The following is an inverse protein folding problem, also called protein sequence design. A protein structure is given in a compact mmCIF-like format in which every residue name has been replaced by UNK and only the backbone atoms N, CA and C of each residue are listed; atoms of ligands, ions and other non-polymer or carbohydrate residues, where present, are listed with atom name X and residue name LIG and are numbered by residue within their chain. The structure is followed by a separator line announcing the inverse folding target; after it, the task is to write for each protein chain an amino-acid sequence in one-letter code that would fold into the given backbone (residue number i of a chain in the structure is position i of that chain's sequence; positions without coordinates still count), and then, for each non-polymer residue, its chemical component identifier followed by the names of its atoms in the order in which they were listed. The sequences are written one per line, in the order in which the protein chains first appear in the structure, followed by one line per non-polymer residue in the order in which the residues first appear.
data_IF_177893013240
#
_entry.id   IF_177893013240
#
_cell.length_a   1.000
_cell.length_b   1.000
_cell.length_c   1.000
_cell.angle_alpha   90.00
_cell.angle_beta   90.00
_cell.angle_gamma   90.00
#
_symmetry.space_group_name_H-M   'P 1'
#
loop_
_entity.id
_entity.type
_entity.pdbx_description
1 polymer ?
#
# COMPACT_ATOMS: atom_id res chain seq x y z
N UNK A 1 6.56 32.30 55.99
CA UNK A 1 5.62 33.57 57.21
C UNK A 1 6.26 34.52 57.32
N UNK A 2 5.85 35.52 56.84
CA UNK A 2 4.70 36.04 56.57
C UNK A 2 4.44 37.64 55.46
N UNK A 3 3.34 37.30 54.67
CA UNK A 3 1.42 37.76 54.80
C UNK A 3 2.17 39.12 55.49
N UNK A 4 1.86 40.41 53.69
CA UNK A 4 1.15 41.37 54.05
C UNK A 4 0.57 41.84 52.67
N UNK A 5 -0.93 41.76 51.82
CA UNK A 5 -1.72 42.37 52.65
C UNK A 5 -1.72 44.16 53.17
N UNK A 6 -2.61 44.80 51.99
CA UNK A 6 -3.61 44.98 51.07
C UNK A 6 -3.21 46.75 51.15
N UNK A 7 -3.85 46.70 49.96
CA UNK A 7 -5.22 48.40 49.70
C UNK A 7 -5.54 48.13 48.58
N UNK A 8 -7.10 48.19 48.50
CA UNK A 8 -8.30 48.65 47.86
C UNK A 8 -8.74 49.90 47.35
N UNK A 9 -8.95 50.17 46.81
CA UNK A 9 -9.86 51.21 46.41
C UNK A 9 -10.52 51.06 44.97
N UNK A 10 -11.57 50.46 44.73
CA UNK A 10 -13.29 50.93 44.22
C UNK A 10 -13.26 51.83 43.31
N UNK A 11 -13.94 51.53 42.61
CA UNK A 11 -15.37 52.11 41.80
C UNK A 11 -15.77 51.64 40.66
N UNK A 12 -16.91 50.79 40.27
CA UNK A 12 -18.35 50.99 40.47
C UNK A 12 -19.00 50.59 38.94
N UNK A 13 -18.95 49.88 38.44
CA UNK A 13 -20.67 49.40 37.77
C UNK A 13 -20.94 50.28 36.58
N UNK A 14 -21.65 49.37 35.70
CA UNK A 14 -22.74 49.08 34.65
C UNK A 14 -23.02 48.11 34.20
N UNK A 15 -24.10 47.70 34.45
CA UNK A 15 -24.78 46.99 34.10
C UNK A 15 -25.05 46.68 32.92
N UNK A 16 -25.52 45.05 32.40
CA UNK A 16 -26.41 44.72 31.57
C UNK A 16 -26.19 43.32 31.31
N UNK A 17 -27.69 42.73 31.88
CA UNK A 17 -28.18 41.63 31.63
C UNK A 17 -28.84 40.96 30.43
N UNK A 18 -29.91 40.34 29.92
CA UNK A 18 -29.78 39.16 30.26
C UNK A 18 -29.53 37.96 28.74
N UNK A 19 -30.02 36.20 29.56
CA UNK A 19 -30.27 35.29 28.72
C UNK A 19 -29.89 34.65 27.51
N UNK A 20 -29.85 33.21 27.62
CA UNK A 20 -29.94 32.21 26.82
C UNK A 20 -29.99 32.25 25.35
N UNK A 21 -28.74 31.84 24.48
CA UNK A 21 -28.76 31.35 23.41
C UNK A 21 -28.02 30.07 23.04
N UNK A 22 -28.61 28.92 23.00
CA UNK A 22 -28.54 27.87 22.44
C UNK A 22 -26.96 27.13 21.80
N UNK A 23 -27.12 26.27 22.26
CA UNK A 23 -26.94 24.50 21.37
C UNK A 23 -26.38 25.24 20.17
N UNK A 24 -24.42 24.43 19.83
CA UNK A 24 -24.07 23.96 18.96
C UNK A 24 -24.33 22.68 18.72
N UNK A 25 -25.64 22.51 17.93
CA UNK A 25 -25.78 21.01 17.76
C UNK A 25 -24.60 21.02 15.95
N UNK A 26 -23.73 19.95 16.30
CA UNK A 26 -22.55 19.44 14.96
C UNK A 26 -23.61 18.50 14.91
N UNK A 27 -24.87 17.89 14.23
CA UNK A 27 -25.12 17.58 12.97
C UNK A 27 -24.38 18.42 11.32
N UNK A 28 -23.18 17.33 11.55
CA UNK A 28 -23.06 17.58 9.74
C UNK A 28 -22.58 16.00 9.41
N UNK A 29 -23.04 14.82 9.47
CA UNK A 29 -22.98 13.87 8.76
C UNK A 29 -23.01 14.07 6.85
N UNK A 30 -21.98 13.72 6.57
CA UNK A 30 -21.35 14.02 5.29
C UNK A 30 -20.61 12.46 5.52
N UNK A 31 -21.72 11.52 4.64
CA UNK A 31 -21.85 10.72 4.55
C UNK A 31 -20.75 10.60 3.61
N UNK A 32 -19.78 9.84 3.25
CA UNK A 32 -18.26 9.80 2.41
C UNK A 32 -17.44 8.56 2.95
N UNK A 33 -17.47 7.22 2.13
CA UNK A 33 -16.55 6.27 1.97
C UNK A 33 -16.31 5.46 3.12
N UNK A 34 -17.80 4.71 3.09
CA UNK A 34 -17.26 3.10 3.18
C UNK A 34 -16.24 2.62 2.98
N UNK A 35 -15.07 2.66 3.90
CA UNK A 35 -13.85 1.72 3.54
C UNK A 35 -13.78 0.57 3.85
N UNK A 36 -14.28 -0.18 2.48
CA UNK A 36 -14.46 -1.21 1.81
C UNK A 36 -13.49 -1.79 2.59
N UNK A 37 -12.91 -2.21 3.83
CA UNK A 37 -11.97 -3.15 4.61
C UNK A 37 -12.22 -4.26 3.82
N UNK A 38 -12.57 -4.47 2.65
CA UNK A 38 -12.63 -5.68 2.07
C UNK A 38 -11.11 -6.72 2.41
N UNK A 39 -10.80 -6.97 3.42
CA UNK A 39 -9.78 -8.05 4.43
C UNK A 39 -9.25 -8.33 3.23
N UNK A 40 -8.31 -8.00 2.95
CA UNK A 40 -6.89 -8.74 1.91
C UNK A 40 -6.26 -10.27 2.50
N UNK A 41 -7.11 -11.27 2.90
CA UNK A 41 -6.39 -12.41 3.47
C UNK A 41 -5.02 -12.43 2.70
N UNK A 42 -4.29 -11.99 1.97
CA UNK A 42 -3.12 -12.45 1.46
C UNK A 42 -2.17 -11.31 1.42
N UNK A 43 -2.52 -10.14 1.67
CA UNK A 43 -1.61 -8.52 1.26
C UNK A 43 -1.23 -8.61 0.05
N UNK A 44 -2.64 -8.68 -0.74
CA UNK A 44 -2.78 -8.73 -2.43
C UNK A 44 -3.49 -7.44 -2.34
N UNK A 45 -3.37 -6.32 -3.44
CA UNK A 45 -4.24 -5.30 -3.89
C UNK A 45 -5.04 -5.61 -4.97
N UNK A 46 -6.17 -5.25 -4.62
CA UNK A 46 -7.18 -5.77 -6.11
C UNK A 46 -6.84 -4.50 -6.88
N UNK A 47 -7.08 -5.37 -8.65
CA UNK A 47 -7.08 -4.89 -9.49
C UNK A 47 -8.32 -3.84 -10.12
N UNK A 48 -8.59 -3.30 -10.82
CA UNK A 48 -9.48 -3.09 -11.58
C UNK A 48 -10.07 -4.65 -12.28
N UNK A 49 -11.25 -4.25 -12.40
CA UNK A 49 -12.67 -5.45 -12.69
C UNK A 49 -12.03 -5.62 -14.20
N UNK A 50 -12.05 -4.74 -15.02
CA UNK A 50 -11.73 -5.08 -16.44
C UNK A 50 -9.73 -5.28 -16.84
N UNK A 51 -9.13 -5.87 -15.96
CA UNK A 51 -7.68 -5.70 -15.84
C UNK A 51 -7.78 -7.00 -16.35
N UNK A 52 -6.52 -6.81 -17.90
CA UNK A 52 -5.80 -8.12 -18.09
C UNK A 52 -4.51 -8.33 -17.90
N UNK A 53 -3.76 -8.91 -17.92
CA UNK A 53 -2.21 -9.20 -17.73
C UNK A 53 -1.88 -8.89 -19.09
N UNK A 54 -0.92 -7.73 -19.10
CA UNK A 54 -0.29 -7.35 -20.18
C UNK A 54 0.95 -7.93 -20.50
N UNK A 55 2.03 -7.41 -21.47
CA UNK A 55 3.12 -8.64 -21.87
C UNK A 55 4.10 -8.30 -21.14
N UNK A 56 3.67 -7.46 -20.32
CA UNK A 56 5.00 -7.06 -18.74
C UNK A 56 4.29 -7.39 -17.55
N UNK A 57 3.21 -8.01 -17.64
CA UNK A 57 2.56 -8.33 -16.43
C UNK A 57 2.64 -10.22 -16.14
N UNK A 58 3.88 -10.49 -14.67
CA UNK A 58 3.80 -12.00 -14.77
C UNK A 58 2.92 -12.89 -13.61
N UNK A 59 2.48 -13.44 -14.45
CA UNK A 59 1.10 -14.15 -13.77
C UNK A 59 1.20 -15.27 -12.65
N UNK A 60 1.38 -14.78 -11.13
CA UNK A 60 1.63 -15.80 -10.09
C UNK A 60 0.51 -16.85 -10.44
N UNK A 61 0.46 -17.89 -10.80
CA UNK A 61 -0.39 -19.08 -11.28
C UNK A 61 0.46 -20.55 -11.28
N UNK A 62 -0.40 -21.33 -11.20
CA UNK A 62 0.59 -22.75 -11.63
C UNK A 62 0.14 -23.09 -12.65
N UNK A 63 0.61 -23.82 -13.69
CA UNK A 63 0.31 -24.88 -14.57
C UNK A 63 0.90 -23.93 -16.07
N UNK A 64 0.51 -24.80 -17.54
CA UNK A 64 1.60 -24.12 -18.30
C UNK A 64 0.76 -23.46 -19.38
N UNK A 65 -0.72 -22.06 -18.62
CA UNK A 65 -0.63 -20.98 -19.18
C UNK A 65 -0.33 -19.98 -18.63
N UNK A 66 -0.22 -20.22 -17.52
CA UNK A 66 1.21 -19.18 -16.75
C UNK A 66 1.87 -19.24 -17.22
N UNK A 67 2.67 -20.38 -17.56
CA UNK A 67 4.19 -20.23 -18.08
C UNK A 67 4.70 -19.53 -19.45
N UNK A 68 3.47 -20.05 -19.95
CA UNK A 68 3.65 -19.94 -22.18
C UNK A 68 2.90 -18.43 -21.82
N UNK A 69 2.56 -17.46 -20.69
CA UNK A 69 2.22 -15.98 -21.18
C UNK A 69 3.59 -15.73 -21.24
N UNK A 70 3.66 -14.17 -22.30
CA UNK A 70 4.64 -13.63 -22.93
C UNK A 70 5.30 -12.72 -21.73
N UNK A 71 4.84 -12.06 -20.38
CA UNK A 71 5.63 -11.58 -19.34
C UNK A 71 6.05 -12.63 -18.56
N UNK A 72 5.48 -13.88 -18.25
CA UNK A 72 6.39 -14.91 -17.68
C UNK A 72 7.36 -15.43 -18.21
N UNK A 73 7.46 -15.46 -20.04
CA UNK A 73 8.67 -15.69 -21.10
C UNK A 73 9.70 -14.93 -20.42
N UNK A 74 9.18 -14.03 -20.32
CA UNK A 74 10.66 -12.40 -20.66
C UNK A 74 10.84 -12.26 -18.51
N UNK A 75 10.02 -12.90 -17.90
CA UNK A 75 10.42 -12.89 -16.77
C UNK A 75 11.41 -13.96 -16.32
N UNK A 76 11.45 -14.89 -17.09
CA UNK A 76 12.34 -15.68 -16.54
C UNK A 76 13.71 -15.52 -17.12
N UNK A 77 13.64 -14.76 -18.69
CA UNK A 77 15.08 -14.61 -19.48
C UNK A 77 15.70 -13.23 -18.44
N UNK A 78 15.03 -12.47 -17.71
CA UNK A 78 15.65 -11.56 -16.77
C UNK A 78 16.24 -12.66 -15.61
N UNK A 79 15.47 -13.46 -14.97
CA UNK A 79 16.41 -14.33 -14.04
C UNK A 79 17.44 -15.01 -14.50
N UNK A 80 17.36 -15.78 -15.87
CA UNK A 80 18.20 -16.22 -16.58
C UNK A 80 19.60 -15.45 -16.75
N UNK A 81 19.29 -14.04 -16.86
CA UNK A 81 20.43 -13.01 -17.32
C UNK A 81 21.30 -12.51 -16.00
N UNK A 82 20.36 -12.83 -14.71
CA UNK A 82 20.77 -12.47 -13.35
C UNK A 82 21.46 -13.65 -12.45
N UNK A 83 21.17 -14.96 -13.12
CA UNK A 83 21.76 -15.89 -12.56
C UNK A 83 23.52 -16.09 -11.45
N UNK A 84 24.26 -15.53 -12.57
CA UNK A 84 25.73 -15.63 -13.09
C UNK A 84 25.69 -14.56 -11.55
N UNK A 85 25.35 -13.50 -11.52
CA UNK A 85 25.39 -12.13 -10.85
C UNK A 85 25.43 -12.85 -9.21
N UNK A 86 23.78 -13.43 -9.13
CA UNK A 86 23.27 -14.58 -8.05
C UNK A 86 24.47 -15.17 -7.31
N UNK A 87 24.88 -16.28 -8.22
CA UNK A 87 25.94 -17.00 -7.83
C UNK A 87 27.00 -16.42 -7.55
N UNK A 88 27.70 -15.31 -8.27
CA UNK A 88 28.87 -14.64 -7.76
C UNK A 88 28.65 -13.84 -6.43
N UNK A 89 27.40 -13.13 -6.11
CA UNK A 89 26.88 -13.12 -4.94
C UNK A 89 27.24 -13.63 -3.66
N UNK A 90 28.31 -13.47 -2.74
CA UNK A 90 29.04 -14.35 -1.51
C UNK A 90 28.27 -13.26 -0.63
N UNK A 91 27.44 -12.57 -0.49
CA UNK A 91 26.58 -12.20 0.74
C UNK A 91 24.99 -12.39 0.39
N UNK A 92 24.31 -12.72 1.72
CA UNK A 92 22.70 -12.77 1.50
C UNK A 92 22.06 -11.39 1.12
N UNK A 93 22.78 -10.28 1.30
CA UNK A 93 22.05 -8.86 1.74
C UNK A 93 22.89 -8.40 -0.30
N UNK A 94 23.87 -9.13 -1.08
CA UNK A 94 23.81 -8.56 -2.21
C UNK A 94 23.01 -9.68 -3.27
N UNK A 95 22.47 -10.83 -2.98
CA UNK A 95 21.65 -11.58 -3.42
C UNK A 95 20.20 -11.50 -3.23
N UNK A 96 20.11 -10.67 -2.19
CA UNK A 96 18.48 -9.87 -1.81
C UNK A 96 18.44 -8.46 -2.57
N UNK A 97 19.45 -7.79 -3.11
CA UNK A 97 19.58 -6.80 -3.63
C UNK A 97 19.23 -6.84 -5.49
N UNK A 98 20.03 -8.19 -5.74
CA UNK A 98 19.42 -9.02 -7.42
C UNK A 98 17.67 -9.33 -7.11
N UNK A 99 17.68 -9.90 -5.89
CA UNK A 99 16.46 -9.93 -6.49
C UNK A 99 15.55 -9.05 -6.35
N UNK A 100 16.00 -7.95 -5.11
CA UNK A 100 14.75 -6.77 -5.71
C UNK A 100 14.98 -6.15 -6.84
N UNK A 101 16.00 -5.80 -7.21
CA UNK A 101 16.44 -5.31 -8.85
C UNK A 101 15.41 -6.02 -10.21
N UNK A 102 15.38 -7.32 -9.91
CA UNK A 102 14.71 -8.13 -10.63
C UNK A 102 12.72 -7.70 -10.56
N UNK A 103 12.63 -7.49 -9.28
CA UNK A 103 10.94 -7.45 -8.65
C UNK A 103 10.89 -6.03 -9.41
N UNK A 104 11.82 -4.95 -8.65
CA UNK A 104 11.55 -3.25 -9.25
C UNK A 104 11.51 -3.49 -11.07
N UNK A 105 12.52 -4.26 -11.30
CA UNK A 105 12.43 -3.86 -13.10
C UNK A 105 11.10 -4.36 -13.68
N UNK A 106 10.68 -5.28 -13.13
CA UNK A 106 9.20 -6.07 -13.46
C UNK A 106 8.16 -5.05 -13.51
N UNK A 107 8.09 -4.21 -12.16
CA UNK A 107 7.02 -3.49 -11.70
C UNK A 107 6.80 -1.97 -12.44
N UNK A 108 8.49 -1.64 -12.64
CA UNK A 108 8.85 -0.71 -13.47
C UNK A 108 8.47 -0.42 -15.21
N UNK A 109 8.45 -1.91 -15.53
CA UNK A 109 7.84 -2.16 -16.91
C UNK A 109 6.39 -2.20 -17.41
N UNK A 110 5.32 -2.43 -15.75
CA UNK A 110 4.01 -2.85 -16.00
C UNK A 110 3.50 -1.39 -15.46
N UNK A 111 2.23 -1.07 -16.60
CA UNK A 111 1.64 0.32 -16.03
C UNK A 111 1.18 0.26 -15.14
N UNK A 112 0.11 -0.98 -14.68
CA UNK A 112 -0.85 -0.51 -13.59
C UNK A 112 -0.38 -2.57 -13.33
N UNK A 113 0.41 -3.21 -12.90
CA UNK A 113 0.83 -4.75 -12.30
C UNK A 113 2.18 -4.80 -12.24
N UNK A 114 2.46 -5.88 -12.81
CA UNK A 114 4.06 -6.25 -12.44
C UNK A 114 4.07 -7.70 -12.27
N UNK A 115 3.44 -8.39 -10.82
CA UNK A 115 3.11 -9.36 -10.54
C UNK A 115 1.81 -9.17 -10.08
N UNK A 116 1.12 -10.53 -10.78
CA UNK A 116 -0.42 -10.79 -10.43
C UNK A 116 -0.80 -11.91 -10.50
N UNK A 117 -1.85 -12.02 -9.26
CA UNK A 117 -2.36 -13.11 -9.31
C UNK A 117 -4.08 -13.21 -9.71
N UNK A 118 -4.31 -14.30 -10.28
CA UNK A 118 -5.86 -14.06 -9.97
C UNK A 118 -6.54 -15.49 -9.31
N UNK A 119 -7.63 -14.86 -8.62
CA UNK A 119 -8.34 -15.77 -7.42
C UNK A 119 -9.83 -15.22 -8.10
N UNK A 120 -10.64 -16.36 -7.91
CA UNK A 120 -12.27 -15.98 -8.10
C UNK A 120 -12.48 -15.57 -9.59
N UNK A 121 -11.75 -15.49 -10.30
CA UNK A 121 -11.69 -14.67 -11.90
C UNK A 121 -11.45 -13.44 -11.56
N UNK A 122 -10.74 -12.88 -10.26
CA UNK A 122 -10.34 -11.50 -10.34
C UNK A 122 -9.16 -11.17 -10.21
N UNK A 123 -8.26 -10.26 -10.91
CA UNK A 123 -6.73 -10.11 -10.80
C UNK A 123 -6.76 -8.86 -9.15
N UNK A 124 -5.35 -9.73 -8.57
CA UNK A 124 -4.60 -8.88 -7.53
C UNK A 124 -3.63 -8.28 -8.05
N UNK A 125 -2.66 -7.46 -7.88
CA UNK A 125 -1.72 -7.14 -7.26
C UNK A 125 -0.72 -8.11 -6.42
N UNK A 126 0.08 -8.11 -6.49
CA UNK A 126 0.91 -9.16 -5.46
C UNK A 126 2.19 -8.41 -5.11
N UNK A 127 1.97 -8.66 -3.51
CA UNK A 127 2.93 -7.81 -2.55
C UNK A 127 4.18 -8.45 -3.15
N UNK A 128 5.28 -8.01 -2.77
CA UNK A 128 6.68 -8.01 -2.69
C UNK A 128 7.31 -9.16 -1.87
N UNK A 129 6.90 -9.75 -1.21
CA UNK A 129 6.81 -10.96 -0.18
C UNK A 129 6.68 -11.77 -1.14
N UNK A 130 5.83 -12.10 -1.96
CA UNK A 130 5.35 -13.22 -2.99
C UNK A 130 6.11 -13.22 -4.17
N UNK A 131 6.15 -11.46 -4.79
CA UNK A 131 7.22 -11.67 -6.11
C UNK A 131 8.53 -12.10 -5.74
N UNK A 132 9.16 -11.41 -4.35
CA UNK A 132 10.32 -12.27 -3.55
C UNK A 132 10.56 -13.79 -4.22
N UNK A 133 9.79 -13.93 -3.49
CA UNK A 133 9.37 -15.82 -3.41
C UNK A 133 9.47 -16.32 -4.95
N UNK A 134 8.70 -15.55 -5.39
CA UNK A 134 8.58 -16.25 -6.72
C UNK A 134 9.88 -16.49 -7.64
N UNK A 135 10.53 -15.18 -7.68
CA UNK A 135 11.71 -14.89 -7.79
C UNK A 135 13.01 -15.73 -7.41
N UNK A 136 12.98 -16.35 -6.43
CA UNK A 136 13.58 -17.35 -5.59
C UNK A 136 13.70 -18.82 -5.94
N UNK A 137 12.35 -18.94 -6.51
CA UNK A 137 11.87 -20.14 -7.55
C UNK A 137 12.64 -21.03 -8.58
#
# INVERSE_FOLDING_TARGET
MLMIHMDRLTHQQHHHHPVDARHWVTDSNTDDARSIKSASISGMLPLASDFKPGPYDVICARGKAAKNHVGNIQYRLNVERTLEQYSAASTKLEKSQIVSGIVDSIRESSRYGGFVKEEDGRWFEVGDHIAREKVGQ
#
